data_IF_362658308870
#
_entry.id   IF_362658308870
#
_cell.length_a   1.000
_cell.length_b   1.000
_cell.length_c   1.000
_cell.angle_alpha   90.00
_cell.angle_beta   90.00
_cell.angle_gamma   90.00
#
_symmetry.space_group_name_H-M   'P 1'
#
loop_
_entity.id
_entity.type
_entity.pdbx_description
1 polymer ?
#
# COMPACT_ATOMS: atom_id res chain seq x y z
N UNK A 1 10.22 -21.21 24.26
CA UNK A 1 10.91 -21.12 22.40
C UNK A 1 11.89 -21.07 22.31
N UNK A 2 12.32 -22.12 21.04
CA UNK A 2 13.03 -21.99 20.28
C UNK A 2 13.81 -20.21 19.64
N UNK A 3 14.88 -20.04 19.89
CA UNK A 3 15.37 -18.81 19.29
C UNK A 3 16.64 -19.03 18.47
N UNK A 4 16.29 -18.34 17.10
CA UNK A 4 17.18 -19.19 15.83
C UNK A 4 18.10 -17.92 15.75
N UNK A 5 18.82 -17.07 15.58
CA UNK A 5 19.59 -15.51 14.83
C UNK A 5 20.30 -16.01 14.22
N UNK A 6 20.37 -15.42 12.76
CA UNK A 6 21.81 -15.70 11.42
C UNK A 6 22.11 -14.68 11.03
N UNK A 7 23.26 -14.71 10.17
CA UNK A 7 23.87 -13.17 10.35
C UNK A 7 23.52 -13.28 8.44
N UNK A 8 23.13 -14.14 7.65
CA UNK A 8 22.66 -14.65 5.74
C UNK A 8 22.10 -15.89 5.98
N UNK A 9 20.94 -15.58 4.93
CA UNK A 9 20.30 -17.34 4.39
C UNK A 9 20.85 -17.06 3.01
N UNK A 10 21.21 -18.38 2.52
CA UNK A 10 21.24 -18.46 1.03
C UNK A 10 19.81 -19.18 0.35
N UNK A 11 19.29 -19.61 -0.44
CA UNK A 11 18.42 -20.56 -0.61
C UNK A 11 18.95 -21.83 -2.21
N UNK A 12 19.17 -22.72 -1.60
CA UNK A 12 19.95 -23.61 -2.24
C UNK A 12 19.27 -25.11 -2.37
N UNK A 13 18.90 -25.91 -3.23
CA UNK A 13 18.96 -27.02 -3.61
C UNK A 13 17.16 -27.14 -3.00
N UNK A 14 16.07 -26.14 -2.92
CA UNK A 14 15.08 -26.19 -2.35
C UNK A 14 14.57 -26.22 -0.90
N UNK A 15 15.59 -25.07 -0.21
CA UNK A 15 16.00 -25.01 1.25
C UNK A 15 16.29 -24.05 1.60
N UNK A 16 16.69 -23.55 2.96
CA UNK A 16 16.89 -22.02 3.49
C UNK A 16 18.39 -22.87 3.97
N UNK A 17 19.60 -22.58 3.85
CA UNK A 17 20.79 -22.70 4.16
C UNK A 17 21.32 -21.30 5.04
N UNK A 18 21.44 -21.25 6.14
CA UNK A 18 21.52 -19.94 7.48
C UNK A 18 23.26 -20.54 7.85
N UNK A 19 23.84 -19.52 7.71
CA UNK A 19 25.22 -18.95 8.32
C UNK A 19 25.83 -18.44 9.50
N UNK A 20 26.86 -18.43 9.63
CA UNK A 20 27.01 -18.24 11.71
C UNK A 20 25.95 -18.22 12.21
N UNK A 21 24.89 -19.12 12.74
CA UNK A 21 23.90 -19.28 13.04
C UNK A 21 24.30 -19.20 14.46
N UNK A 22 23.44 -18.71 15.57
CA UNK A 22 23.24 -19.15 17.17
C UNK A 22 21.77 -19.16 17.49
N UNK A 23 21.94 -20.99 18.11
CA UNK A 23 20.57 -21.40 18.50
C UNK A 23 20.63 -21.51 19.45
N UNK A 24 19.24 -20.49 20.07
CA UNK A 24 19.59 -20.97 22.27
C UNK A 24 18.24 -21.25 22.90
N UNK A 25 17.75 -22.03 23.51
CA UNK A 25 16.03 -22.70 23.41
C UNK A 25 16.05 -21.75 25.29
N UNK A 26 15.22 -20.43 25.33
CA UNK A 26 15.32 -20.05 26.38
C UNK A 26 14.73 -21.29 27.43
N UNK A 27 15.12 -22.00 28.76
CA UNK A 27 14.28 -22.38 29.67
C UNK A 27 13.91 -21.72 31.04
N UNK A 28 13.00 -21.70 31.42
CA UNK A 28 12.62 -20.84 33.25
C UNK A 28 13.98 -20.91 33.93
N UNK A 29 14.57 -20.66 34.26
CA UNK A 29 15.88 -20.36 35.16
C UNK A 29 16.86 -19.16 34.90
N UNK A 30 17.48 -19.64 35.56
CA UNK A 30 19.36 -18.52 35.60
C UNK A 30 19.49 -18.52 34.05
N UNK A 31 20.10 -16.92 33.43
CA UNK A 31 20.34 -17.11 32.40
C UNK A 31 22.07 -17.36 31.90
N UNK A 32 22.83 -17.78 33.49
CA UNK A 32 24.51 -17.76 33.26
C UNK A 32 24.25 -18.97 32.50
N UNK A 33 23.21 -20.23 32.02
CA UNK A 33 23.68 -21.95 31.99
C UNK A 33 23.03 -21.86 30.74
N UNK A 34 23.03 -21.20 29.27
CA UNK A 34 22.12 -21.72 28.66
C UNK A 34 23.21 -22.37 27.68
N UNK A 35 23.47 -23.97 26.74
CA UNK A 35 24.33 -23.52 25.85
C UNK A 35 23.45 -23.05 24.59
N UNK A 36 24.12 -21.89 24.12
CA UNK A 36 24.20 -21.48 22.67
C UNK A 36 24.78 -21.96 21.75
N UNK A 37 24.24 -22.84 20.98
CA UNK A 37 24.54 -23.73 20.02
C UNK A 37 25.45 -23.33 18.62
N UNK A 38 26.65 -22.87 18.52
CA UNK A 38 27.22 -22.00 17.23
C UNK A 38 26.93 -23.03 15.89
N UNK A 39 26.57 -22.67 15.23
CA UNK A 39 26.37 -23.78 14.30
C UNK A 39 27.17 -22.61 12.41
N UNK A 40 28.20 -23.11 12.32
CA UNK A 40 28.36 -22.38 10.86
C UNK A 40 27.77 -22.25 10.04
N UNK A 41 27.37 -23.55 9.58
CA UNK A 41 26.24 -23.62 8.65
C UNK A 41 24.80 -24.59 8.94
N UNK A 42 23.68 -24.13 9.15
CA UNK A 42 22.58 -25.13 9.34
C UNK A 42 21.86 -25.01 8.45
N UNK A 43 21.37 -25.89 7.88
CA UNK A 43 20.00 -26.22 6.64
C UNK A 43 18.82 -26.13 7.90
N UNK A 44 17.80 -25.70 6.81
CA UNK A 44 16.44 -25.88 7.72
C UNK A 44 15.35 -26.48 6.86
N UNK A 45 14.83 -27.12 6.96
CA UNK A 45 13.55 -28.06 6.33
C UNK A 45 12.57 -27.53 6.72
N UNK A 46 12.35 -26.91 7.72
CA UNK A 46 11.24 -26.57 8.55
C UNK A 46 10.60 -25.34 8.04
N UNK A 47 11.62 -24.07 7.02
CA UNK A 47 11.33 -23.36 6.25
C UNK A 47 11.15 -23.60 4.75
N UNK A 48 9.86 -23.65 4.26
CA UNK A 48 9.48 -24.07 3.18
C UNK A 48 9.16 -22.89 2.11
N UNK A 49 8.64 -21.58 2.71
CA UNK A 49 8.93 -20.38 2.14
C UNK A 49 9.89 -20.04 1.31
N UNK A 50 9.73 -19.65 0.00
CA UNK A 50 10.58 -19.58 -1.23
C UNK A 50 11.12 -17.84 -1.13
N UNK A 51 12.57 -17.46 -1.87
CA UNK A 51 12.50 -16.45 -1.43
C UNK A 51 11.95 -15.15 -2.10
N UNK A 52 10.94 -15.89 -3.26
CA UNK A 52 9.99 -14.75 -3.75
C UNK A 52 9.08 -14.34 -2.73
N UNK A 53 8.79 -15.95 -2.40
CA UNK A 53 7.42 -15.21 -1.37
C UNK A 53 7.43 -14.38 0.10
N UNK A 54 8.91 -14.59 0.65
CA UNK A 54 9.30 -14.00 1.73
C UNK A 54 9.69 -12.19 0.76
N UNK A 55 10.09 -12.39 0.08
CA UNK A 55 10.26 -10.61 -0.98
C UNK A 55 8.69 -10.11 -1.05
N UNK A 56 7.68 -10.96 -1.15
CA UNK A 56 6.65 -10.31 -1.66
C UNK A 56 5.57 -10.43 -0.46
N UNK A 57 5.98 -10.87 1.15
CA UNK A 57 5.84 -10.15 2.00
C UNK A 57 6.93 -8.88 2.51
N UNK A 58 7.77 -8.66 2.72
CA UNK A 58 8.24 -8.06 2.85
C UNK A 58 8.30 -6.36 2.07
N UNK A 59 7.59 -6.54 0.83
CA UNK A 59 6.92 -5.50 -0.01
C UNK A 59 5.80 -5.15 0.40
N UNK A 60 4.77 -6.50 0.75
CA UNK A 60 3.52 -5.94 1.35
C UNK A 60 3.52 -5.14 3.08
N UNK A 61 4.21 -5.60 3.68
CA UNK A 61 4.30 -5.09 5.00
C UNK A 61 4.58 -4.34 5.47
N UNK A 62 4.95 -3.34 4.96
CA UNK A 62 4.89 -1.72 5.17
C UNK A 62 3.24 -1.00 4.96
N UNK A 63 2.31 -1.93 4.02
CA UNK A 63 1.06 -0.93 4.07
C UNK A 63 0.04 -1.21 5.30
N UNK A 64 1.09 -2.16 6.05
CA UNK A 64 0.25 -2.28 7.43
C UNK A 64 0.54 -1.32 8.86
N UNK A 65 2.11 -0.85 8.74
CA UNK A 65 2.70 -0.07 9.57
C UNK A 65 1.87 1.82 9.24
N UNK A 66 1.61 1.61 10.44
CA UNK A 66 0.81 3.17 10.33
C UNK A 66 2.14 4.51 10.20
N UNK A 67 3.34 4.11 10.13
CA UNK A 67 4.40 5.23 10.04
C UNK A 67 5.05 5.05 8.75
N UNK A 68 4.58 3.66 7.66
CA UNK A 68 5.13 3.59 6.57
C UNK A 68 4.65 4.90 5.62
N UNK A 69 5.86 5.67 5.00
CA UNK A 69 5.35 6.68 4.45
C UNK A 69 5.52 6.22 2.46
N UNK A 70 5.74 4.60 2.55
CA UNK A 70 5.68 4.29 1.30
C UNK A 70 4.84 3.15 0.89
N UNK A 71 3.58 3.59 1.03
CA UNK A 71 2.23 3.14 0.76
C UNK A 71 2.28 2.66 -0.96
N UNK A 72 2.93 3.36 -1.34
CA UNK A 72 3.08 3.45 -3.33
C UNK A 72 3.57 2.24 -3.99
N UNK A 73 4.29 1.09 -3.44
CA UNK A 73 5.12 0.52 -4.33
C UNK A 73 4.49 -1.20 -4.27
N UNK A 74 2.92 -0.94 -4.26
CA UNK A 74 2.61 -2.45 -3.92
C UNK A 74 1.53 -2.59 -5.62
N UNK A 75 2.23 -3.05 -6.12
CA UNK A 75 0.81 -3.21 -7.19
C UNK A 75 -0.07 -4.56 -6.96
N UNK A 76 -1.08 -4.20 -7.84
CA UNK A 76 -2.09 -5.28 -7.92
C UNK A 76 -2.00 -6.92 -7.89
N UNK A 77 -1.25 -6.80 -8.71
CA UNK A 77 -0.70 -8.27 -8.79
C UNK A 77 -0.06 -8.83 -7.34
N UNK A 78 1.04 -8.21 -6.65
CA UNK A 78 1.18 -8.21 -5.26
C UNK A 78 0.01 -8.24 -4.34
N UNK A 79 -0.66 -7.74 -4.45
CA UNK A 79 -1.98 -7.91 -3.15
C UNK A 79 -2.77 -8.91 -3.46
N UNK A 80 -2.67 -8.78 -4.73
CA UNK A 80 -3.40 -10.07 -5.27
C UNK A 80 -2.52 -11.92 -5.13
N UNK A 81 -1.35 -11.93 -5.38
CA UNK A 81 -0.52 -12.90 -4.71
C UNK A 81 -0.34 -13.04 -3.30
N UNK A 82 -0.58 -12.16 -2.38
CA UNK A 82 -0.63 -11.70 -1.13
C UNK A 82 -1.57 -12.85 -0.48
N UNK A 83 -3.47 -12.20 -1.16
CA UNK A 83 -3.98 -13.07 -0.48
C UNK A 83 -4.51 -14.22 -1.25
N UNK A 84 -3.98 -14.73 -2.39
CA UNK A 84 -3.84 -16.07 -2.01
C UNK A 84 -3.18 -16.85 -1.22
N UNK A 85 -1.70 -16.62 -0.81
CA UNK A 85 -1.18 -17.31 0.11
C UNK A 85 -1.85 -17.17 1.34
N UNK A 86 -2.32 -16.01 1.66
CA UNK A 86 -2.99 -15.86 3.06
C UNK A 86 -4.44 -16.12 3.40
N UNK A 87 -5.07 -17.03 3.45
CA UNK A 87 -6.42 -17.30 3.25
C UNK A 87 -7.09 -16.86 4.63
N UNK A 88 -6.53 -17.03 5.62
CA UNK A 88 -6.62 -16.55 6.28
C UNK A 88 -6.07 -15.13 7.32
N UNK A 89 -6.45 -13.79 6.82
CA UNK A 89 -6.04 -12.70 6.81
C UNK A 89 -6.72 -11.94 7.81
N UNK A 90 -6.33 -11.29 9.02
CA UNK A 90 -6.76 -10.66 10.33
C UNK A 90 -7.61 -9.71 9.37
N UNK A 91 -8.88 -8.98 9.82
CA UNK A 91 -10.00 -8.40 9.14
C UNK A 91 -9.42 -7.10 9.34
N UNK A 92 -8.73 -6.51 9.93
CA UNK A 92 -8.34 -4.95 9.84
C UNK A 92 -7.12 -5.14 8.85
N UNK A 93 -6.27 -5.94 8.59
CA UNK A 93 -5.06 -6.00 7.27
C UNK A 93 -5.69 -6.24 5.68
N UNK A 94 -7.07 -6.93 6.37
CA UNK A 94 -8.11 -7.26 4.85
C UNK A 94 -8.71 -6.15 4.48
N UNK A 95 -9.10 -5.10 5.20
CA UNK A 95 -9.87 -3.98 5.27
C UNK A 95 -8.65 -3.08 4.53
N UNK A 96 -7.53 -3.08 4.98
CA UNK A 96 -6.28 -2.24 4.48
C UNK A 96 -6.13 -2.86 2.99
N UNK A 97 -5.88 -3.79 2.47
CA UNK A 97 -5.46 -4.78 1.26
C UNK A 97 -6.62 -4.56 0.45
N UNK A 98 -8.16 -4.05 0.31
CA UNK A 98 -8.92 -4.06 0.13
C UNK A 98 -9.39 -2.15 -0.50
N UNK A 99 -9.02 -2.02 0.72
CA UNK A 99 -8.78 -0.08 0.28
C UNK A 99 -7.41 0.18 -0.90
N UNK A 100 -5.98 -0.35 -0.65
CA UNK A 100 -5.36 -0.29 -1.55
C UNK A 100 -5.61 -0.78 -2.84
N UNK A 101 -6.02 -1.97 -3.09
CA UNK A 101 -6.80 -2.58 -4.24
C UNK A 101 -8.01 -1.48 -4.86
N UNK A 102 -8.97 -1.37 -4.19
CA UNK A 102 -9.79 0.03 -4.89
C UNK A 102 -8.95 1.20 -5.46
N UNK A 103 -8.05 1.67 -4.02
CA UNK A 103 -7.36 3.02 -4.93
C UNK A 103 -6.50 3.13 -6.61
N UNK A 104 -5.83 1.31 -6.19
CA UNK A 104 -5.00 1.64 -7.51
C UNK A 104 -6.46 1.43 -8.47
N UNK A 105 -7.14 0.69 -8.33
CA UNK A 105 -8.28 0.51 -9.62
C UNK A 105 -8.50 2.02 -10.04
N UNK A 106 -8.76 3.13 -8.99
CA UNK A 106 -8.91 4.25 -9.40
C UNK A 106 -8.16 5.43 -10.01
N UNK A 107 -6.85 4.84 -9.71
CA UNK A 107 -5.71 6.02 -10.23
C UNK A 107 -5.78 5.84 -11.78
N UNK A 108 -6.18 5.77 -12.77
CA UNK A 108 -6.13 5.57 -13.76
C UNK A 108 -7.71 6.48 -14.46
N UNK A 109 -8.51 6.26 -13.81
CA UNK A 109 -9.71 7.42 -13.42
C UNK A 109 -9.54 9.07 -13.01
N UNK A 110 -8.76 8.92 -12.11
CA UNK A 110 -8.22 10.31 -11.37
C UNK A 110 -7.72 11.45 -12.69
N UNK A 111 -6.57 10.68 -13.35
CA UNK A 111 -6.20 11.33 -14.55
C UNK A 111 -7.30 11.77 -15.55
N UNK A 112 -8.67 11.13 -15.88
CA UNK A 112 -9.80 11.44 -16.53
C UNK A 112 -10.60 12.86 -15.41
N UNK A 113 -10.24 12.38 -14.63
CA UNK A 113 -11.16 13.36 -13.55
C UNK A 113 -10.75 15.04 -13.76
N UNK A 114 -9.38 14.51 -13.14
CA UNK A 114 -8.75 15.99 -13.06
C UNK A 114 -8.62 16.99 -14.35
N UNK A 115 -8.36 16.04 -15.55
CA UNK A 115 -8.76 16.64 -17.11
C UNK A 115 -10.24 17.05 -16.91
N UNK A 116 -11.07 16.40 -16.45
CA UNK A 116 -12.72 17.05 -16.17
C UNK A 116 -12.65 18.13 -15.51
N UNK A 117 -11.73 18.17 -14.14
CA UNK A 117 -11.88 19.47 -13.90
C UNK A 117 -11.13 20.94 -14.38
N UNK A 118 -10.07 19.96 -15.13
CA UNK A 118 -9.63 21.46 -15.81
C UNK A 118 -10.33 22.12 -16.84
N UNK A 119 -11.02 21.45 -17.89
CA UNK A 119 -12.44 22.13 -18.46
C UNK A 119 -12.64 23.46 -18.48
N UNK A 120 -13.25 23.36 -16.97
CA UNK A 120 -13.89 24.76 -17.34
C UNK A 120 -13.62 25.60 -17.06
N UNK A 121 -12.49 25.53 -16.60
CA UNK A 121 -11.46 26.96 -15.76
C UNK A 121 -10.89 27.18 -17.28
N UNK A 122 -10.64 26.61 -18.14
CA UNK A 122 -9.81 26.48 -19.44
C UNK A 122 -10.57 27.10 -20.09
N UNK A 123 -11.91 26.86 -20.32
CA UNK A 123 -12.81 28.01 -21.20
C UNK A 123 -12.45 29.07 -20.88
N UNK A 124 -12.07 30.37 -22.55
CA UNK A 124 -12.15 31.53 -22.32
C UNK A 124 -13.26 32.55 -21.56
N UNK A 125 -13.59 32.89 -20.70
CA UNK A 125 -14.67 33.36 -20.05
C UNK A 125 -14.53 35.33 -19.87
N UNK A 126 -14.87 35.51 -21.66
CA UNK A 126 -15.47 37.12 -22.12
C UNK A 126 -13.44 38.15 -21.75
N UNK A 127 -13.97 39.17 -21.08
CA UNK A 127 -12.88 39.75 -20.65
C UNK A 127 -11.84 39.26 -19.19
N UNK A 128 -11.88 38.48 -18.95
CA UNK A 128 -10.99 37.80 -17.46
C UNK A 128 -10.10 37.49 -18.06
N UNK A 129 -9.05 37.51 -16.90
CA UNK A 129 -7.25 37.20 -17.33
C UNK A 129 -7.23 35.77 -17.40
N UNK A 130 -6.70 35.22 -18.77
CA UNK A 130 -6.43 33.74 -18.84
C UNK A 130 -5.79 32.90 -17.52
N UNK A 131 -4.73 33.87 -16.62
CA UNK A 131 -3.81 33.40 -15.56
C UNK A 131 -4.59 33.21 -14.10
N UNK A 132 -6.08 33.97 -14.34
CA UNK A 132 -7.18 33.60 -13.03
C UNK A 132 -7.52 32.05 -13.02
N UNK A 133 -8.01 31.97 -14.65
CA UNK A 133 -8.54 30.19 -14.68
C UNK A 133 -7.52 29.05 -14.64
N UNK A 134 -6.01 29.69 -15.15
CA UNK A 134 -5.14 28.82 -15.04
C UNK A 134 -4.95 28.49 -13.19
N UNK A 135 -4.98 29.70 -12.48
CA UNK A 135 -5.15 29.58 -11.18
C UNK A 135 -5.76 28.82 -10.50
N UNK A 136 -7.13 29.07 -11.22
CA UNK A 136 -8.38 28.51 -10.29
C UNK A 136 -8.70 26.94 -10.57
N UNK A 137 -7.98 26.39 -11.83
CA UNK A 137 -7.82 24.84 -12.03
C UNK A 137 -7.13 24.31 -11.70
N UNK A 138 -5.66 25.13 -10.98
CA UNK A 138 -5.21 24.15 -10.39
C UNK A 138 -5.32 24.14 -8.41
N UNK A 139 -5.99 25.00 -8.48
CA UNK A 139 -6.58 25.19 -6.93
C UNK A 139 -7.39 23.96 -6.64
N UNK A 140 -8.65 23.89 -7.73
CA UNK A 140 -9.52 22.36 -8.26
C UNK A 140 -8.52 20.93 -7.48
N UNK A 141 -7.82 21.25 -8.98
CA UNK A 141 -6.98 19.77 -8.87
C UNK A 141 -6.01 19.65 -7.60
N UNK A 142 -5.63 20.79 -6.74
CA UNK A 142 -4.94 20.22 -5.43
C UNK A 142 -5.98 20.20 -4.59
N UNK A 143 -7.22 20.79 -4.82
CA UNK A 143 -8.52 20.19 -3.41
C UNK A 143 -9.06 19.07 -3.82
N UNK A 144 -9.14 18.62 -5.10
CA UNK A 144 -9.48 17.18 -4.96
C UNK A 144 -8.34 16.08 -4.50
N UNK A 145 -7.27 16.33 -4.88
CA UNK A 145 -6.21 15.28 -3.89
C UNK A 145 -6.06 15.23 -2.43
N UNK A 146 -6.80 16.56 -1.93
CA UNK A 146 -6.76 16.65 -0.59
C UNK A 146 -8.02 16.12 -0.05
N UNK A 147 -9.14 15.93 -0.57
CA UNK A 147 -10.29 15.66 -0.32
C UNK A 147 -10.12 14.05 -0.88
N UNK A 148 -9.61 13.20 -1.65
CA UNK A 148 -9.29 12.00 -2.07
C UNK A 148 -8.05 11.26 -0.65
N UNK A 149 -7.46 12.50 -0.36
CA UNK A 149 -6.21 12.02 0.86
C UNK A 149 -7.52 11.63 2.01
N UNK A 150 -8.09 12.62 2.70
CA UNK A 150 -8.98 12.61 3.58
C UNK A 150 -9.78 11.47 3.69
N UNK A 151 -10.96 11.41 2.44
CA UNK A 151 -11.63 10.42 2.27
C UNK A 151 -11.08 9.00 2.38
N UNK A 152 -9.55 8.76 2.28
CA UNK A 152 -9.19 7.28 2.29
C UNK A 152 -8.45 7.52 3.84
N UNK A 153 -7.93 8.66 4.50
CA UNK A 153 -7.67 8.30 5.74
C UNK A 153 -9.21 8.29 7.01
N UNK A 154 -10.17 8.67 6.48
CA UNK A 154 -11.41 8.57 7.35
C UNK A 154 -12.31 7.86 6.70
N UNK A 155 -12.15 7.56 5.54
CA UNK A 155 -13.33 6.37 5.34
C UNK A 155 -12.91 5.02 4.55
N UNK A 156 -10.96 5.12 5.22
CA UNK A 156 -10.52 3.92 3.96
C UNK A 156 -11.00 2.40 5.18
N UNK A 157 -11.06 2.43 6.53
CA UNK A 157 -11.30 1.35 7.27
C UNK A 157 -12.80 1.02 7.36
N UNK A 158 -13.70 2.32 6.79
CA UNK A 158 -15.40 1.49 6.60
C UNK A 158 -15.89 1.11 5.96
N UNK A 159 -15.56 1.80 4.80
CA UNK A 159 -15.58 0.79 3.61
C UNK A 159 -14.98 2.00 2.68
N UNK A 160 -13.76 0.79 1.77
CA UNK A 160 -12.82 1.20 0.88
C UNK A 160 -13.32 1.32 -0.21
N UNK A 161 -14.50 0.92 -0.53
CA UNK A 161 -15.03 1.32 -1.64
C UNK A 161 -15.77 3.13 -1.81
N UNK A 162 -16.35 3.11 -0.96
CA UNK A 162 -16.64 4.58 -0.28
C UNK A 162 -15.56 5.54 -0.97
N UNK A 163 -14.48 5.04 0.37
CA UNK A 163 -13.71 6.40 0.26
C UNK A 163 -13.04 6.19 -1.09
N UNK A 164 -12.74 5.57 -1.91
CA UNK A 164 -11.93 5.82 -2.68
C UNK A 164 -12.64 6.09 -3.96
N UNK A 165 -14.28 5.70 -4.59
CA UNK A 165 -14.88 6.52 -4.84
C UNK A 165 -15.22 7.72 -5.06
N UNK A 166 -16.17 7.79 -3.79
CA UNK A 166 -16.84 9.14 -3.45
C UNK A 166 -16.25 10.78 -4.24
N UNK A 167 -14.45 10.81 -3.70
CA UNK A 167 -14.40 12.04 -4.45
C UNK A 167 -13.89 12.24 -6.16
N UNK A 168 -13.89 11.24 -7.02
CA UNK A 168 -14.34 10.33 -7.99
C UNK A 168 -15.69 11.19 -8.64
N UNK A 169 -16.81 10.52 -7.71
CA UNK A 169 -17.98 10.75 -8.78
C UNK A 169 -18.48 12.30 -8.11
N UNK A 170 -18.32 12.91 -7.21
CA UNK A 170 -18.17 14.45 -6.12
C UNK A 170 -17.93 15.28 -7.27
N UNK A 171 -16.21 15.64 -7.35
CA UNK A 171 -15.45 16.33 -8.68
C UNK A 171 -16.21 15.90 -9.96
N UNK A 172 -15.79 14.82 -10.34
CA UNK A 172 -17.22 14.36 -12.06
C UNK A 172 -17.85 15.22 -11.91
N UNK A 173 -18.72 14.43 -10.96
CA UNK A 173 -20.62 15.24 -11.11
C UNK A 173 -19.71 17.07 -10.96
N UNK A 174 -19.27 17.30 -10.67
CA UNK A 174 -19.50 18.83 -10.47
C UNK A 174 -19.07 19.01 -11.43
N UNK A 175 -18.00 18.71 -12.39
CA UNK A 175 -17.00 18.89 -13.39
C UNK A 175 -18.20 19.48 -14.65
N UNK A 176 -18.21 17.87 -14.89
CA UNK A 176 -19.56 17.92 -16.15
C UNK A 176 -20.60 18.50 -15.53
N UNK A 177 -21.49 19.53 -14.91
CA UNK A 177 -22.15 20.16 -14.56
C UNK A 177 -21.70 21.22 -14.59
N UNK A 178 -20.79 21.85 -14.14
CA UNK A 178 -20.11 22.89 -14.74
C UNK A 178 -19.68 23.29 -16.27
N UNK A 179 -19.31 21.65 -17.00
CA UNK A 179 -19.24 21.80 -18.20
C UNK A 179 -20.49 21.81 -18.92
N UNK A 180 -21.63 21.81 -18.23
CA UNK A 180 -23.29 21.85 -19.32
C UNK A 180 -23.62 23.42 -19.21
N UNK A 181 -22.97 24.07 -18.10
CA UNK A 181 -23.31 25.24 -17.84
C UNK A 181 -22.56 26.98 -19.19
N UNK A 182 -21.19 26.14 -18.73
CA UNK A 182 -20.37 27.14 -19.92
C UNK A 182 -21.00 26.59 -21.48
N UNK A 183 -21.63 27.87 -21.73
CA UNK A 183 -21.95 28.29 -23.06
C UNK A 183 -21.76 29.57 -23.43
#
# INVERSE_FOLDING_TARGET
KREIMAVKGTWESGGWTFHQVRDYKPTEGFPEAHPITLHQTLRMEEFDETPMQIEGELKIAPLFDRRAHKRWSVSLAEIDSYRRIHPNIEPEKKAILNAQYQARLAEPLTCFIVVLIAIPFAAPSGRRNPAVGVAAGIIACLAFFMVQQFAMAVGGQLSPHLAAWTPHALFGGISAWQITRVR
#
